data_IF_541236431387
#
_entry.id   IF_541236431387
#
_cell.length_a   1.000
_cell.length_b   1.000
_cell.length_c   1.000
_cell.angle_alpha   90.00
_cell.angle_beta   90.00
_cell.angle_gamma   90.00
#
_symmetry.space_group_name_H-M   'P 1'
#
loop_
_entity.id
_entity.type
_entity.pdbx_description
1 polymer ?
#
# COMPACT_ATOMS: atom_id res chain seq x y z
N UNK A 1 -6.78 6.38 0.21
CA UNK A 1 -5.69 5.83 1.20
C UNK A 1 -5.34 6.16 2.58
N UNK A 2 -5.42 7.21 2.30
CA UNK A 2 -5.40 7.99 3.78
C UNK A 2 -6.40 7.25 5.11
N UNK A 3 -7.33 6.93 4.52
CA UNK A 3 -8.03 6.36 5.41
C UNK A 3 -8.03 5.21 5.97
N UNK A 4 -7.29 4.31 4.74
CA UNK A 4 -6.64 2.84 4.90
C UNK A 4 -5.52 3.38 6.50
N UNK A 5 -4.94 4.07 6.21
CA UNK A 5 -4.16 4.76 7.37
C UNK A 5 -4.38 4.65 8.84
N UNK A 6 -5.60 5.73 8.55
CA UNK A 6 -6.66 6.07 9.84
C UNK A 6 -7.21 4.40 10.19
N UNK A 7 -7.19 3.58 9.59
CA UNK A 7 -8.28 2.61 9.93
C UNK A 7 -6.74 1.74 10.95
N UNK A 8 -5.77 1.57 10.07
CA UNK A 8 -4.77 0.79 10.35
C UNK A 8 -3.99 1.19 11.60
N UNK A 9 -3.63 2.38 11.63
CA UNK A 9 -3.22 2.68 12.84
C UNK A 9 -3.39 4.15 13.28
N UNK A 10 -4.32 4.50 13.09
CA UNK A 10 -5.28 6.24 13.21
C UNK A 10 -4.17 7.18 12.70
N UNK A 11 -3.51 6.65 11.54
CA UNK A 11 -2.37 7.75 10.85
C UNK A 11 -0.78 7.86 11.82
N UNK A 12 -0.76 7.09 12.79
CA UNK A 12 0.96 6.38 13.44
C UNK A 12 1.51 5.72 12.57
N UNK A 13 2.72 6.59 12.44
CA UNK A 13 3.57 5.93 10.95
C UNK A 13 4.80 4.80 11.87
N UNK A 14 4.89 4.47 13.18
CA UNK A 14 6.06 4.22 13.62
C UNK A 14 5.44 2.69 14.25
N UNK A 15 3.88 2.40 14.54
CA UNK A 15 3.05 0.98 14.79
C UNK A 15 3.51 0.26 14.06
N UNK A 16 3.98 -1.10 14.77
CA UNK A 16 4.08 -2.40 14.27
C UNK A 16 3.17 -3.53 14.71
N UNK A 17 2.59 -4.06 13.66
CA UNK A 17 1.43 -5.04 14.18
C UNK A 17 2.29 -6.76 15.09
N UNK A 18 1.31 -7.38 15.60
CA UNK A 18 1.94 -8.93 15.78
C UNK A 18 2.67 -9.47 14.96
N UNK A 19 2.32 -9.54 13.59
CA UNK A 19 2.82 -10.04 12.43
C UNK A 19 3.75 -8.97 11.47
N UNK A 20 4.41 -8.25 12.15
CA UNK A 20 5.53 -7.72 11.93
C UNK A 20 5.25 -6.66 10.94
N UNK A 21 3.96 -6.31 10.50
CA UNK A 21 3.64 -5.19 9.64
C UNK A 21 3.80 -4.05 9.96
N UNK A 22 4.11 -2.77 9.52
CA UNK A 22 5.04 -1.72 9.69
C UNK A 22 4.39 -0.45 8.48
N UNK A 23 4.71 0.15 9.10
CA UNK A 23 4.32 2.09 8.64
C UNK A 23 2.93 2.46 8.83
N UNK A 24 1.99 3.56 8.89
CA UNK A 24 0.85 4.36 8.81
C UNK A 24 0.02 3.02 7.66
N UNK A 25 0.36 2.45 7.07
CA UNK A 25 -0.69 1.27 6.13
C UNK A 25 -0.44 0.04 6.50
N UNK A 26 0.53 -0.75 7.44
CA UNK A 26 0.53 -1.69 7.90
C UNK A 26 1.01 -2.68 6.92
N UNK A 27 2.04 -2.25 5.99
CA UNK A 27 2.65 -2.98 5.09
C UNK A 27 3.93 -4.23 5.65
N UNK A 28 3.73 -5.10 5.09
CA UNK A 28 4.12 -6.53 5.27
C UNK A 28 6.00 -6.47 5.29
N UNK A 29 7.06 -6.81 5.95
CA UNK A 29 7.93 -6.68 5.45
C UNK A 29 8.59 -7.10 4.11
N UNK A 30 7.99 -8.12 3.60
CA UNK A 30 8.28 -8.86 2.34
C UNK A 30 8.10 -7.48 1.23
N UNK A 31 6.84 -6.99 1.46
CA UNK A 31 6.54 -6.10 0.73
C UNK A 31 7.10 -4.64 0.91
N UNK A 32 7.70 -4.17 1.80
CA UNK A 32 8.70 -2.94 1.68
C UNK A 32 9.89 -3.54 1.57
N UNK A 33 10.48 -4.43 1.00
CA UNK A 33 11.57 -4.83 0.96
C UNK A 33 11.34 -4.89 -1.07
N UNK A 34 10.91 -5.59 -1.10
CA UNK A 34 10.20 -4.92 -2.84
C UNK A 34 10.27 -3.89 -3.49
N UNK A 35 9.79 -2.77 -2.39
CA UNK A 35 9.62 -1.40 -2.57
C UNK A 35 11.38 -1.15 -2.81
N UNK A 36 12.21 -1.56 -2.00
CA UNK A 36 13.18 -0.98 -1.78
C UNK A 36 13.28 -0.11 -0.38
N UNK A 37 12.40 0.00 0.18
CA UNK A 37 12.39 0.32 1.48
C UNK A 37 12.38 -0.54 2.62
N UNK A 38 14.04 0.30 3.23
CA UNK A 38 14.85 -0.60 4.24
C UNK A 38 14.88 0.54 5.37
N UNK A 39 15.73 -0.20 6.48
CA UNK A 39 16.04 0.09 7.40
C UNK A 39 17.93 0.30 7.94
N UNK A 40 18.51 0.80 7.59
CA UNK A 40 20.02 0.97 7.76
C UNK A 40 20.57 2.37 8.58
N UNK A 41 22.06 2.65 8.86
CA UNK A 41 22.24 3.60 10.03
C UNK A 41 23.49 4.29 9.11
N UNK A 42 23.29 5.75 9.84
CA UNK A 42 24.07 6.64 8.73
C UNK A 42 25.00 7.01 10.17
N UNK A 43 26.46 7.07 9.81
CA UNK A 43 27.53 7.54 11.15
C UNK A 43 27.32 9.00 11.31
N UNK A 44 27.91 9.54 12.67
CA UNK A 44 27.57 11.10 12.07
C UNK A 44 29.06 11.22 12.88
N UNK A 45 29.04 12.47 12.68
CA UNK A 45 30.34 13.39 13.15
C UNK A 45 30.79 13.16 15.32
N UNK A 46 30.38 12.55 15.30
CA UNK A 46 29.89 12.33 16.53
C UNK A 46 30.88 10.76 16.94
N UNK A 47 30.47 10.15 16.03
CA UNK A 47 30.89 8.46 16.11
C UNK A 47 30.22 7.91 15.96
N UNK A 48 28.62 8.62 16.87
CA UNK A 48 27.15 7.15 17.19
C UNK A 48 26.62 7.17 15.90
N UNK A 49 25.59 6.10 15.51
CA UNK A 49 25.37 6.04 14.38
C UNK A 49 23.33 6.26 14.75
N UNK A 50 23.06 6.91 13.50
CA UNK A 50 21.15 7.13 13.77
C UNK A 50 20.72 6.41 12.55
N UNK A 51 19.75 5.37 13.52
CA UNK A 51 18.83 5.15 12.77
C UNK A 51 18.14 5.73 11.84
N UNK A 52 17.89 5.19 10.22
CA UNK A 52 16.95 5.58 9.24
C UNK A 52 15.88 4.78 9.13
N UNK A 53 14.67 4.61 9.32
CA UNK A 53 13.37 3.60 9.39
C UNK A 53 12.58 4.06 8.08
N UNK A 54 13.12 4.03 6.75
CA UNK A 54 12.13 4.43 5.87
C UNK A 54 10.43 4.37 5.89
N UNK A 55 10.38 3.13 6.42
CA UNK A 55 9.05 2.45 6.27
C UNK A 55 7.96 3.75 7.18
N UNK A 56 8.45 4.52 8.11
CA UNK A 56 8.02 5.72 9.16
C UNK A 56 7.56 6.75 8.30
N UNK A 57 8.21 6.76 7.18
CA UNK A 57 8.18 8.51 6.35
C UNK A 57 7.22 7.70 5.51
N UNK A 58 5.63 8.93 5.46
CA UNK A 58 4.45 8.08 4.77
C UNK A 58 4.06 8.31 3.51
N UNK A 59 5.22 9.47 3.04
CA UNK A 59 5.46 9.65 1.57
C UNK A 59 6.00 8.50 0.71
N UNK A 60 7.34 7.91 1.60
CA UNK A 60 7.34 7.01 0.96
C UNK A 60 6.70 5.24 0.99
N UNK A 61 6.08 5.00 1.95
CA UNK A 61 4.99 4.12 1.94
C UNK A 61 3.58 4.35 1.37
N UNK A 62 3.41 5.51 1.14
CA UNK A 62 1.71 5.95 0.28
C UNK A 62 1.79 5.24 -1.01
N UNK A 63 3.22 5.41 -1.67
CA UNK A 63 3.17 4.95 -3.42
C UNK A 63 2.67 3.35 -3.25
N UNK A 64 3.54 2.56 -2.62
CA UNK A 64 3.43 0.98 -2.06
C UNK A 64 1.85 0.31 -1.67
N UNK A 65 1.79 1.26 -0.73
CA UNK A 65 0.57 0.57 -0.15
C UNK A 65 -0.73 1.21 -1.39
N UNK A 66 -0.58 2.14 -1.86
CA UNK A 66 -1.73 2.58 -3.50
C UNK A 66 -1.57 1.39 -4.44
N UNK A 67 -0.67 1.47 -4.29
CA UNK A 67 0.07 0.32 -5.57
C UNK A 67 -0.71 -1.19 -5.67
N UNK A 68 -0.34 -1.56 -3.83
CA UNK A 68 -0.77 -2.20 -3.54
C UNK A 68 -2.19 -2.87 -3.17
N UNK A 69 -3.05 -1.85 -2.85
CA UNK A 69 -4.20 -1.46 -2.57
C UNK A 69 -4.86 -1.80 -3.78
N UNK A 70 -4.89 -0.97 -5.09
CA UNK A 70 -5.40 -1.03 -6.27
C UNK A 70 -4.80 -2.07 -7.13
N UNK A 71 -4.08 -2.86 -7.23
CA UNK A 71 -3.88 -4.40 -7.12
C UNK A 71 -4.78 -5.04 -6.66
N UNK A 72 -5.02 -5.23 -5.43
CA UNK A 72 -5.72 -6.07 -4.82
C UNK A 72 -7.54 -5.57 -5.15
N UNK A 73 -7.67 -4.66 -5.46
CA UNK A 73 -9.06 -4.34 -5.79
C UNK A 73 -9.63 -4.32 -7.02
N UNK A 74 -8.45 -4.16 -7.99
CA UNK A 74 -8.61 -5.20 -9.65
C UNK A 74 -8.45 -6.28 -9.89
N UNK A 75 -7.86 -7.09 -8.80
CA UNK A 75 -8.03 -8.90 -8.65
C UNK A 75 -9.11 -8.75 -8.11
N UNK A 76 -9.99 -8.10 -7.65
CA UNK A 76 -11.56 -8.61 -7.08
C UNK A 76 -12.79 -8.30 -7.82
N UNK A 77 -12.05 -7.55 -9.12
CA UNK A 77 -13.03 -6.59 -9.82
C UNK A 77 -14.09 -5.42 -9.11
N UNK A 78 -14.14 -5.57 -7.79
CA UNK A 78 -14.72 -4.57 -6.62
C UNK A 78 -13.71 -3.76 -5.35
N UNK A 79 -14.17 -2.82 -5.07
CA UNK A 79 -13.31 -1.71 -3.98
C UNK A 79 -13.34 -2.39 -2.62
N UNK A 80 -14.82 -3.24 -2.37
CA UNK A 80 -15.34 -3.70 -0.94
C UNK A 80 -14.31 -5.10 -0.87
N UNK A 81 -14.75 -6.18 -1.54
CA UNK A 81 -13.50 -7.20 -1.55
C UNK A 81 -12.24 -6.80 -1.88
N UNK A 82 -11.87 -6.12 -2.49
CA UNK A 82 -10.89 -5.73 -2.49
C UNK A 82 -10.06 -4.72 -1.01
N UNK A 83 -10.32 -3.85 -0.43
CA UNK A 83 -10.03 -3.61 0.64
C UNK A 83 -10.09 -4.39 1.49
N UNK A 84 -10.54 -5.40 1.83
CA UNK A 84 -10.61 -7.14 2.84
C UNK A 84 -9.48 -7.30 1.93
N UNK A 85 -9.08 -8.05 1.06
CA UNK A 85 -8.34 -8.56 0.21
C UNK A 85 -6.89 -7.86 0.65
N UNK A 86 -7.15 -6.92 0.79
CA UNK A 86 -5.94 -5.50 1.06
C UNK A 86 -5.42 -6.29 2.67
N UNK A 87 -6.35 -6.08 3.55
CA UNK A 87 -5.75 -6.37 4.84
C UNK A 87 -5.96 -8.00 5.26
N UNK A 88 -6.81 -8.98 4.23
CA UNK A 88 -6.46 -10.55 4.92
C UNK A 88 -5.90 -11.06 3.84
N UNK A 89 -4.98 -10.35 2.93
CA UNK A 89 -4.48 -11.18 1.22
C UNK A 89 -5.79 -11.51 0.63
N UNK A 90 -5.74 -11.50 -0.85
CA UNK A 90 -6.51 -11.89 -2.01
C UNK A 90 -6.76 -13.48 -1.89
N UNK A 91 -6.00 -14.11 -1.64
CA UNK A 91 -6.16 -16.12 -1.31
C UNK A 91 -7.21 -16.08 -0.13
N UNK A 92 -7.42 -15.15 0.38
CA UNK A 92 -8.10 -15.78 1.70
C UNK A 92 -9.92 -15.05 0.71
N UNK A 93 -9.82 -14.21 0.17
CA UNK A 93 -10.98 -13.69 -0.02
C UNK A 93 -11.43 -15.13 -1.59
N UNK A 94 -10.74 -15.52 -2.61
CA UNK A 94 -10.54 -16.53 -3.38
C UNK A 94 -11.34 -17.97 -2.87
N UNK A 95 -10.61 -18.45 -1.79
CA UNK A 95 -11.13 -19.20 -1.37
C UNK A 95 -12.22 -19.41 -0.22
N UNK A 96 -11.66 -18.38 0.76
CA UNK A 96 -12.93 -18.44 1.57
C UNK A 96 -14.32 -17.31 1.51
N UNK A 97 -14.25 -16.64 0.49
CA UNK A 97 -15.53 -16.14 -0.03
C UNK A 97 -15.86 -16.20 -1.42
N UNK A 98 -14.87 -16.00 -2.17
CA UNK A 98 -15.58 -16.27 -3.64
C UNK A 98 -15.85 -18.06 -3.89
N UNK A 99 -15.25 -19.22 -3.42
CA UNK A 99 -15.22 -20.26 -4.02
C UNK A 99 -16.66 -20.85 -2.80
N UNK A 100 -16.85 -20.75 -1.73
CA UNK A 100 -17.01 -20.88 -0.29
C UNK A 100 -18.88 -20.15 -1.02
N UNK A 101 -19.23 -19.01 -1.29
CA UNK A 101 -20.34 -18.52 -1.93
C UNK A 101 -20.74 -19.32 -2.96
N UNK A 102 -20.15 -19.61 -3.97
CA UNK A 102 -19.91 -20.37 -5.40
C UNK A 102 -20.71 -21.76 -5.25
N UNK A 103 -20.28 -22.44 -4.10
CA UNK A 103 -20.47 -23.89 -3.41
C UNK A 103 -22.02 -23.78 -2.52
N UNK A 104 -22.25 -22.81 -1.78
CA UNK A 104 -22.98 -23.01 -0.57
C UNK A 104 -24.24 -21.90 -0.97
N UNK A 105 -24.48 -21.03 -1.67
CA UNK A 105 -25.29 -19.53 -1.90
C UNK A 105 -25.95 -19.50 -2.75
N UNK A 106 -26.49 -21.20 -3.07
CA UNK A 106 -27.15 -21.30 -4.41
C UNK A 106 -28.39 -20.70 -4.61
N UNK A 107 -28.96 -20.39 -4.05
CA UNK A 107 -29.96 -19.55 -3.97
C UNK A 107 -29.95 -17.96 -4.55
N UNK A 108 -29.00 -17.17 -3.73
CA UNK A 108 -28.28 -15.85 -4.50
C UNK A 108 -27.86 -16.03 -5.75
N UNK A 109 -27.04 -17.23 -6.64
CA UNK A 109 -26.34 -17.42 -8.19
C UNK A 109 -27.49 -16.72 -8.85
N UNK A 110 -26.89 -15.92 -9.16
CA UNK A 110 -27.68 -15.32 -10.58
C UNK A 110 -26.66 -15.04 -11.69
N UNK A 111 -26.99 -14.71 -12.83
CA UNK A 111 -26.31 -13.64 -14.05
C UNK A 111 -25.69 -12.19 -13.47
N UNK A 112 -26.58 -11.66 -12.76
CA UNK A 112 -25.95 -10.64 -12.36
C UNK A 112 -25.17 -9.88 -10.88
N UNK A 113 -25.21 -11.31 -10.68
CA UNK A 113 -24.02 -11.05 -8.92
C UNK A 113 -22.57 -11.25 -9.29
N UNK A 114 -22.11 -10.32 -8.14
CA UNK A 114 -21.05 -9.68 -8.48
C UNK A 114 -19.97 -10.79 -7.53
N UNK A 115 -19.24 -10.15 -7.49
CA UNK A 115 -17.91 -10.64 -6.02
C UNK A 115 -18.08 -9.60 -4.97
N UNK A 116 -18.93 -8.74 -4.90
CA UNK A 116 -19.68 -8.06 -3.86
C UNK A 116 -20.48 -8.79 -3.54
N UNK A 117 -21.19 -9.34 -4.15
CA UNK A 117 -22.61 -10.14 -3.26
C UNK A 117 -22.04 -10.96 -2.72
N UNK A 118 -20.81 -11.56 -2.90
CA UNK A 118 -20.43 -12.84 -2.93
C UNK A 118 -19.48 -12.59 -1.25
N UNK A 119 -19.17 -11.19 -1.31
CA UNK A 119 -18.51 -10.66 -0.33
C UNK A 119 -19.87 -10.54 1.03
N UNK A 120 -20.38 -9.64 0.63
CA UNK A 120 -21.37 -9.64 1.57
C UNK A 120 -22.40 -10.60 2.11
N UNK A 121 -22.46 -11.95 1.41
CA UNK A 121 -22.70 -13.31 1.61
C UNK A 121 -21.72 -13.50 2.82
N UNK A 122 -20.46 -13.45 2.79
CA UNK A 122 -19.79 -14.39 3.59
C UNK A 122 -19.29 -13.34 4.92
N UNK A 123 -19.49 -12.14 4.86
CA UNK A 123 -19.41 -11.62 5.96
C UNK A 123 -20.90 -11.36 7.01
N UNK A 124 -21.88 -11.84 6.19
CA UNK A 124 -23.51 -11.86 6.81
C UNK A 124 -23.93 -13.45 7.13
N UNK A 125 -24.69 -13.83 6.35
CA UNK A 125 -25.20 -15.55 6.69
C UNK A 125 -24.02 -16.09 6.26
N UNK A 126 -23.10 -15.93 5.08
CA UNK A 126 -22.08 -17.30 5.05
C UNK A 126 -21.03 -17.37 6.12
N UNK A 127 -20.88 -16.35 6.90
CA UNK A 127 -20.13 -16.12 8.29
C UNK A 127 -19.72 -17.10 8.93
N UNK A 128 -20.51 -18.20 9.72
CA UNK A 128 -20.11 -19.09 10.09
C UNK A 128 -19.38 -20.31 9.34
N UNK A 129 -19.48 -20.66 7.83
CA UNK A 129 -19.00 -21.06 6.82
C UNK A 129 -16.97 -20.94 6.64
N UNK A 130 -17.06 -19.59 5.90
CA UNK A 130 -16.04 -18.72 5.74
C UNK A 130 -15.06 -18.60 6.32
N UNK A 131 -15.05 -18.40 8.09
CA UNK A 131 -14.34 -18.63 8.95
C UNK A 131 -13.77 -20.02 9.84
N UNK A 132 -14.86 -20.87 9.18
CA UNK A 132 -14.31 -22.14 9.97
C UNK A 132 -13.07 -22.55 9.25
N UNK A 133 -12.37 -22.70 10.39
CA UNK A 133 -11.06 -23.46 10.50
C UNK A 133 -9.95 -22.26 8.73
N UNK A 134 -10.22 -20.68 8.94
CA UNK A 134 -9.79 -20.13 7.94
C UNK A 134 -9.49 -18.81 9.00
N UNK A 135 -8.45 -18.04 8.00
CA UNK A 135 -7.82 -17.19 8.96
C UNK A 135 -8.37 -15.94 8.59
N UNK A 136 -9.64 -15.98 7.53
CA UNK A 136 -11.12 -14.53 7.53
C UNK A 136 -11.51 -15.02 8.83
N UNK A 137 -11.37 -14.53 10.08
CA UNK A 137 -12.26 -14.36 11.60
C UNK A 137 -12.91 -13.33 11.84
N UNK A 138 -13.68 -12.64 12.63
CA UNK A 138 -14.39 -11.55 13.08
C UNK A 138 -13.33 -10.16 12.61
N UNK A 139 -12.15 -10.52 13.09
CA UNK A 139 -11.57 -9.00 12.87
C UNK A 139 -11.95 -9.05 10.98
N UNK A 140 -11.79 -9.61 10.15
CA UNK A 140 -11.46 -10.02 8.78
C UNK A 140 -13.02 -9.08 8.35
N UNK A 141 -13.74 -9.80 8.91
CA UNK A 141 -15.41 -9.10 9.15
C UNK A 141 -15.53 -8.07 8.99
N UNK A 142 -14.81 -7.15 10.29
CA UNK A 142 -15.33 -5.85 10.49
C UNK A 142 -14.56 -5.03 9.47
N UNK A 143 -13.71 -5.28 9.12
CA UNK A 143 -12.38 -4.28 8.46
C UNK A 143 -13.00 -3.57 7.77
N UNK A 144 -13.80 -4.04 6.77
CA UNK A 144 -14.00 -3.07 5.44
C UNK A 144 -15.36 -1.68 6.23
N UNK A 145 -16.30 -2.17 7.33
CA UNK A 145 -17.36 -1.32 7.88
C UNK A 145 -16.37 -0.67 8.21
N UNK A 146 -15.24 -0.58 9.39
CA UNK A 146 -14.23 0.01 9.81
C UNK A 146 -13.75 0.99 9.22
N UNK A 147 -13.42 0.67 7.82
CA UNK A 147 -12.36 1.43 6.92
C UNK A 147 -13.59 2.58 6.42
N UNK A 148 -14.35 2.16 5.80
CA UNK A 148 -15.55 3.36 5.48
C UNK A 148 -16.12 3.96 6.65
N UNK A 149 -16.03 3.45 7.90
CA UNK A 149 -16.42 4.22 8.83
C UNK A 149 -15.21 5.67 9.31
N UNK A 150 -14.10 5.25 9.15
CA UNK A 150 -13.41 6.42 8.86
C UNK A 150 -13.29 7.38 7.78
N UNK A 151 -13.62 6.53 6.60
CA UNK A 151 -13.98 7.79 5.54
C UNK A 151 -15.30 8.51 5.74
N UNK A 152 -16.09 8.10 6.38
CA UNK A 152 -17.22 8.58 6.79
C UNK A 152 -17.11 9.61 7.68
N UNK A 153 -16.40 9.08 8.48
CA UNK A 153 -16.12 10.15 9.98
C UNK A 153 -15.44 11.42 9.19
N UNK A 154 -14.75 11.80 8.12
CA UNK A 154 -13.85 11.99 6.96
C UNK A 154 -14.52 12.98 5.85
N UNK A 155 -15.57 12.68 5.97
CA UNK A 155 -16.30 12.80 4.18
C UNK A 155 -17.12 14.54 4.21
N UNK A 156 -17.12 15.30 5.67
CA UNK A 156 -17.71 16.38 5.61
C UNK A 156 -16.34 17.10 5.97
N UNK A 157 -15.70 16.57 6.10
CA UNK A 157 -13.79 17.37 6.74
C UNK A 157 -13.61 18.14 5.43
N UNK A 158 -13.29 19.43 4.89
CA UNK A 158 -13.08 20.17 4.39
C UNK A 158 -11.40 19.83 4.07
N UNK A 159 -10.58 19.36 2.83
CA UNK A 159 -8.94 19.40 3.05
C UNK A 159 -8.27 20.61 2.83
N UNK A 160 -8.03 20.88 3.89
CA UNK A 160 -7.15 21.92 3.85
C UNK A 160 -5.89 22.27 3.22
N UNK A 161 -5.82 22.03 1.34
CA UNK A 161 -4.68 21.26 0.81
C UNK A 161 -3.63 22.59 0.71
N UNK A 162 -3.75 23.84 1.65
CA UNK A 162 -2.74 24.50 2.07
C UNK A 162 -1.60 23.72 2.47
N UNK A 163 -2.18 22.83 3.71
CA UNK A 163 -1.49 21.88 4.51
C UNK A 163 -0.83 21.03 3.93
N UNK A 164 -1.14 20.63 2.53
CA UNK A 164 -0.38 19.31 2.25
C UNK A 164 1.31 19.63 2.23
N UNK A 165 2.21 18.19 2.55
CA UNK A 165 3.64 18.57 2.40
C UNK A 165 4.16 18.47 0.74
N UNK A 166 4.70 19.72 -0.01
CA UNK A 166 5.32 19.44 -0.99
C UNK A 166 6.83 18.98 -0.71
N UNK A 167 7.68 18.09 -1.24
CA UNK A 167 8.73 17.92 -1.24
C UNK A 167 9.63 17.09 -1.80
N UNK A 168 10.81 17.23 -2.14
CA UNK A 168 11.60 16.66 -3.11
C UNK A 168 12.21 15.20 -2.77
N UNK A 169 12.08 13.99 -2.83
CA UNK A 169 12.83 13.18 -2.25
C UNK A 169 13.85 13.17 -3.10
N UNK A 170 15.06 12.52 -2.79
CA UNK A 170 16.66 12.80 -3.31
C UNK A 170 17.32 11.68 -2.85
N UNK A 171 18.34 11.25 -3.25
CA UNK A 171 19.47 10.55 -3.04
C UNK A 171 20.79 11.10 -3.32
N UNK A 172 21.84 11.05 -2.74
CA UNK A 172 23.22 11.69 -2.98
C UNK A 172 23.59 10.87 -4.49
N UNK A 173 24.65 11.24 -5.22
CA UNK A 173 25.21 10.92 -6.45
C UNK A 173 26.11 9.82 -6.14
N UNK A 174 26.68 8.67 -6.80
CA UNK A 174 27.30 7.53 -6.52
C UNK A 174 28.86 8.39 -6.43
N UNK A 175 29.41 7.83 -4.41
CA UNK A 175 30.78 8.49 -4.80
C UNK A 175 30.55 9.86 -4.10
N UNK A 176 29.54 10.55 -3.75
CA UNK A 176 29.41 11.87 -3.26
C UNK A 176 28.54 11.37 -1.96
N UNK A 177 29.30 12.47 -1.17
CA UNK A 177 28.45 12.67 0.17
C UNK A 177 28.41 14.25 0.66
N UNK A 178 27.66 14.76 1.53
CA UNK A 178 27.81 15.79 2.45
C UNK A 178 27.29 15.71 3.91
N UNK A 179 28.04 16.25 5.05
CA UNK A 179 27.52 16.26 6.27
C UNK A 179 25.99 17.39 6.33
N UNK A 180 24.82 16.94 6.87
CA UNK A 180 23.89 17.26 7.20
C UNK A 180 24.29 18.95 7.63
N UNK A 181 24.97 19.01 8.73
CA UNK A 181 26.14 20.74 8.95
C UNK A 181 25.79 21.52 7.50
N UNK A 182 26.66 20.77 6.82
CA UNK A 182 27.10 21.44 5.57
C UNK A 182 25.79 21.74 4.70
N UNK A 183 25.14 20.47 4.13
CA UNK A 183 23.74 20.76 3.72
C UNK A 183 23.16 21.75 4.20
N UNK A 184 22.77 22.15 5.40
CA UNK A 184 21.87 22.86 5.97
C UNK A 184 22.43 24.56 6.31
N UNK A 185 23.73 24.37 6.36
CA UNK A 185 24.32 25.93 6.07
C UNK A 185 24.25 26.45 4.75
N UNK A 186 24.28 25.79 3.47
CA UNK A 186 24.74 26.04 2.04
C UNK A 186 23.21 26.84 1.78
N UNK A 187 22.09 25.85 2.24
CA UNK A 187 20.75 26.16 2.41
C UNK A 187 20.28 27.62 3.25
N UNK A 188 20.81 28.04 4.00
CA UNK A 188 20.65 28.73 5.39
C UNK A 188 21.34 30.19 4.59
N UNK A 189 22.46 30.07 4.21
CA UNK A 189 23.10 31.09 3.42
C UNK A 189 22.95 31.96 2.37
N UNK A 190 21.56 30.79 1.53
CA UNK A 190 21.06 31.01 0.54
C UNK A 190 19.65 30.99 0.22
N UNK A 191 18.71 31.59 1.35
CA UNK A 191 17.26 31.80 0.95
C UNK A 191 16.78 30.60 1.44
N UNK A 192 17.28 29.40 2.06
CA UNK A 192 16.72 28.27 2.36
C UNK A 192 15.77 28.35 3.34
N UNK A 193 16.10 29.23 4.41
CA UNK A 193 14.97 29.34 5.36
C UNK A 193 13.67 29.98 4.92
N UNK A 194 13.09 30.12 3.83
CA UNK A 194 11.96 30.95 3.34
C UNK A 194 11.34 30.03 2.57
N UNK A 195 12.26 28.50 2.22
CA UNK A 195 11.42 27.41 1.79
C UNK A 195 9.95 26.84 2.85
N UNK A 196 9.31 26.46 1.65
CA UNK A 196 8.10 26.01 2.43
C UNK A 196 8.24 24.17 3.32
N UNK A 197 9.09 25.06 4.52
CA UNK A 197 9.71 23.14 5.30
C UNK A 197 7.82 22.71 6.37
N UNK A 198 6.91 23.40 5.60
CA UNK A 198 5.86 22.66 6.79
C UNK A 198 6.24 22.42 8.05
N UNK A 199 6.55 23.76 8.48
CA UNK A 199 7.31 23.64 9.99
C UNK A 199 7.11 24.96 10.66
N UNK A 200 6.90 25.28 11.57
CA UNK A 200 7.14 26.89 11.93
C UNK A 200 8.61 27.83 11.89
N UNK A 201 8.44 28.80 11.73
CA UNK A 201 9.58 29.40 11.47
C UNK A 201 10.63 29.61 12.45
N UNK A 202 10.10 30.00 14.03
CA UNK A 202 10.87 29.54 14.93
C UNK A 202 11.26 28.57 15.26
N UNK A 203 11.46 27.19 14.34
CA UNK A 203 12.78 26.41 14.59
C UNK A 203 13.94 26.29 13.68
N UNK A 204 14.65 25.97 14.29
CA UNK A 204 16.16 25.96 14.07
C UNK A 204 15.70 25.09 12.39
N UNK A 205 16.83 25.18 11.61
CA UNK A 205 16.57 24.54 10.18
C UNK A 205 17.00 23.69 10.58
N UNK A 206 17.32 22.95 11.16
CA UNK A 206 18.09 21.26 11.99
C UNK A 206 16.42 20.73 12.41
N UNK A 207 15.58 21.65 12.82
CA UNK A 207 14.57 20.78 13.29
C UNK A 207 13.45 20.45 12.45
N UNK A 208 13.66 21.66 11.34
CA UNK A 208 12.84 21.48 10.07
C UNK A 208 13.32 20.55 9.22
N UNK A 209 14.43 19.95 8.74
CA UNK A 209 15.04 19.07 8.28
C UNK A 209 14.20 17.77 9.25
N UNK A 210 14.64 17.57 10.29
CA UNK A 210 14.40 16.08 11.28
C UNK A 210 12.54 16.11 10.93
N UNK A 211 11.85 16.71 11.21
CA UNK A 211 10.56 16.95 10.91
C UNK A 211 9.99 16.56 9.95
N UNK A 212 10.12 16.87 8.63
CA UNK A 212 10.56 16.63 7.07
C UNK A 212 10.75 15.03 6.88
N UNK A 213 12.05 14.68 7.72
CA UNK A 213 12.62 13.12 7.46
C UNK A 213 12.47 12.49 8.85
N UNK A 214 11.02 12.26 9.29
CA UNK A 214 10.85 11.58 10.40
C UNK A 214 11.40 10.09 10.42
N UNK A 215 11.88 9.41 9.63
CA UNK A 215 12.35 8.10 9.18
C UNK A 215 13.77 8.30 9.78
N UNK A 216 14.15 9.88 9.63
CA UNK A 216 15.52 9.75 10.86
C UNK A 216 15.17 10.15 11.97
N UNK A 217 16.09 8.46 12.76
CA UNK A 217 15.97 9.07 14.67
C UNK A 217 16.87 9.99 15.17
N UNK A 218 17.01 11.52 14.32
CA UNK A 218 18.06 12.38 14.61
C UNK A 218 17.33 12.84 15.84
N UNK A 219 18.33 12.87 17.05
CA UNK A 219 18.15 13.65 18.37
C UNK A 219 17.77 15.12 18.50
N UNK A 220 17.24 15.60 19.53
CA UNK A 220 16.53 16.71 19.59
C UNK A 220 17.60 17.89 19.36
N UNK A 221 17.18 18.95 18.54
CA UNK A 221 18.36 19.67 18.18
C UNK A 221 18.01 21.11 19.30
N UNK A 222 18.61 22.16 18.93
CA UNK A 222 18.82 23.64 19.67
C UNK A 222 17.61 24.23 19.06
N UNK A 223 17.20 24.65 19.99
CA UNK A 223 15.51 25.65 19.53
C UNK A 223 15.98 26.82 18.80
N UNK A 224 15.67 27.34 17.65
CA UNK A 224 15.69 28.47 16.93
C UNK A 224 15.48 29.59 17.82
N UNK A 225 16.08 30.79 16.90
CA UNK A 225 15.53 31.85 17.31
C UNK A 225 14.90 32.74 16.34
N UNK A 226 13.46 33.56 16.71
CA UNK A 226 12.74 34.22 15.30
C UNK A 226 13.50 35.19 14.68
N UNK A 227 15.05 35.94 15.44
CA UNK A 227 15.40 36.89 14.37
C UNK A 227 16.86 36.80 13.49
N UNK A 228 16.87 35.46 13.35
CA UNK A 228 17.73 34.69 12.23
C UNK A 228 17.80 33.20 12.21
N UNK A 229 17.97 32.83 11.08
CA UNK A 229 17.95 31.16 10.49
C UNK A 229 18.72 30.65 11.50
N UNK A 230 18.94 29.58 12.78
CA UNK A 230 19.43 29.41 13.25
C UNK A 230 19.86 27.83 12.86
N UNK A 231 20.79 27.10 12.10
CA UNK A 231 21.09 25.86 11.79
C UNK A 231 20.99 24.89 12.64
N UNK A 232 21.94 25.28 13.62
CA UNK A 232 21.41 24.33 14.99
C UNK A 232 21.80 23.28 14.65
N UNK A 233 22.41 22.19 14.13
CA UNK A 233 23.12 20.68 14.21
C UNK A 233 24.24 19.87 15.13
N UNK A 234 23.24 19.46 15.88
CA UNK A 234 23.69 18.87 17.15
C UNK A 234 25.25 17.63 16.64
N UNK A 235 26.54 17.25 16.80
CA UNK A 235 27.02 16.73 17.00
C UNK A 235 26.90 15.17 16.24
N UNK A 236 26.06 14.64 17.43
CA UNK A 236 25.03 13.42 17.46
C UNK A 236 23.95 12.97 16.35
N UNK A 237 23.86 14.47 15.83
CA UNK A 237 22.83 14.05 14.84
C UNK A 237 23.16 15.19 12.87
N UNK A 238 24.77 15.45 13.37
CA UNK A 238 25.49 15.33 12.19
C UNK A 238 25.86 14.00 11.62
N UNK A 239 24.84 14.10 10.57
CA UNK A 239 24.90 12.38 9.90
C UNK A 239 25.15 12.95 8.50
N UNK A 240 26.26 12.18 7.82
CA UNK A 240 27.32 11.96 6.74
C UNK A 240 25.81 11.28 5.74
N UNK A 241 25.80 12.24 4.64
CA UNK A 241 24.21 11.84 3.57
C UNK A 241 25.47 11.40 2.61
N UNK A 242 25.33 9.68 1.99
CA UNK A 242 26.21 9.33 1.19
C UNK A 242 25.02 8.70 -0.06
N UNK A 243 25.31 8.02 -1.28
CA UNK A 243 24.38 7.38 -1.98
C UNK A 243 23.72 6.16 -1.33
N UNK A 244 24.79 5.24 -0.49
CA UNK A 244 24.49 4.23 -0.11
C UNK A 244 24.84 3.93 1.42
N UNK A 245 24.20 3.51 2.51
CA UNK A 245 24.62 2.87 4.12
C UNK A 245 24.21 1.76 3.86
N UNK A 246 24.96 0.46 4.08
CA UNK A 246 24.90 -1.01 4.52
C UNK A 246 24.31 -1.33 3.16
N UNK A 247 24.55 -1.09 2.26
CA UNK A 247 24.19 -1.82 1.03
C UNK A 247 22.70 -1.19 0.43
N UNK A 248 22.16 -0.31 1.14
CA UNK A 248 20.53 0.50 0.85
C UNK A 248 21.01 1.78 0.14
N UNK A 249 19.94 2.29 -0.77
CA UNK A 249 19.93 3.72 -0.83
C UNK A 249 19.55 4.87 -0.19
N UNK A 250 20.48 5.96 0.53
CA UNK A 250 20.05 6.79 1.45
C UNK A 250 18.74 7.70 1.38
N UNK A 251 17.77 7.73 1.21
CA UNK A 251 16.94 8.95 0.58
C UNK A 251 16.51 9.85 2.13
N UNK A 252 16.62 11.10 1.72
CA UNK A 252 15.76 11.94 2.45
C UNK A 252 15.12 12.88 1.62
N UNK A 253 14.41 14.11 2.14
CA UNK A 253 13.48 15.08 1.47
C UNK A 253 14.04 16.87 1.58
N UNK A 254 13.34 17.27 0.84
CA UNK A 254 13.91 19.06 0.99
C UNK A 254 12.97 19.46 0.69
N UNK A 255 12.29 20.75 0.94
CA UNK A 255 11.39 21.45 0.38
C UNK A 255 11.79 21.85 -1.61
N UNK A 256 10.78 22.20 -1.96
CA UNK A 256 10.61 22.56 -3.20
C UNK A 256 12.02 23.33 -3.47
N UNK A 257 12.40 23.49 -4.27
CA UNK A 257 13.24 25.06 -4.46
C UNK A 257 15.25 24.60 -3.60
N UNK A 258 15.08 23.38 -2.75
CA UNK A 258 16.07 23.49 -2.02
C UNK A 258 16.99 22.59 -3.19
N UNK A 259 16.79 22.04 -3.73
CA UNK A 259 17.69 21.34 -4.96
C UNK A 259 18.50 22.28 -5.67
N UNK A 260 17.82 24.06 -6.33
CA UNK A 260 18.41 23.97 -7.23
C UNK A 260 19.18 25.54 -6.64
N UNK A 261 19.00 25.47 -4.93
CA UNK A 261 20.22 26.33 -3.88
C UNK A 261 21.11 25.56 -4.14
N UNK A 262 20.85 24.55 -3.38
CA UNK A 262 22.48 23.24 -3.51
C UNK A 262 22.89 23.58 -5.08
N UNK A 263 22.70 23.04 -6.12
CA UNK A 263 22.70 23.39 -7.66
C UNK A 263 23.85 24.61 -7.77
N UNK A 264 23.25 25.65 -7.74
CA UNK A 264 23.73 27.41 -7.80
C UNK A 264 24.82 27.16 -6.62
N UNK A 265 24.89 26.56 -5.73
CA UNK A 265 25.76 26.68 -4.96
C UNK A 265 27.11 25.73 -4.67
N UNK A 266 27.46 25.49 -6.06
CA UNK A 266 28.06 24.19 -6.73
C UNK A 266 28.23 22.48 -5.61
N UNK A 267 26.86 22.55 -5.88
CA UNK A 267 26.57 21.08 -5.42
C UNK A 267 25.44 20.24 -6.70
N UNK A 268 25.88 20.57 -7.83
CA UNK A 268 25.18 20.16 -9.15
C UNK A 268 25.12 18.95 -9.14
N UNK A 269 26.12 18.10 -8.98
CA UNK A 269 26.62 16.87 -8.80
C UNK A 269 26.71 16.05 -7.79
N UNK A 270 25.77 16.67 -6.30
CA UNK A 270 25.92 15.72 -4.95
C UNK A 270 24.09 15.11 -5.00
N UNK A 271 23.34 15.58 -6.06
CA UNK A 271 22.19 14.57 -5.79
C UNK A 271 22.17 13.85 -7.36
N UNK A 272 21.54 12.69 -7.58
CA UNK A 272 21.45 11.99 -8.32
C UNK A 272 19.68 12.04 -9.02
N UNK A 273 19.99 13.41 -10.14
CA UNK A 273 18.78 13.18 -10.46
C UNK A 273 18.41 12.04 -11.51
N UNK A 274 18.42 11.53 -11.78
CA UNK A 274 18.01 10.22 -11.59
C UNK A 274 16.88 9.38 -11.00
N UNK A 275 17.10 9.83 -9.65
CA UNK A 275 16.23 9.60 -8.60
C UNK A 275 15.61 10.59 -7.89
N UNK A 276 15.88 11.67 -8.57
CA UNK A 276 14.54 12.75 -7.78
C UNK A 276 12.82 12.43 -8.33
N UNK A 277 12.44 12.17 -7.04
CA UNK A 277 10.78 12.46 -7.19
C UNK A 277 10.20 13.82 -6.53
N UNK A 278 9.38 14.41 -7.25
CA UNK A 278 8.58 15.77 -6.57
C UNK A 278 7.03 15.43 -6.23
N UNK A 279 7.05 15.05 -4.95
CA UNK A 279 5.96 14.99 -3.99
C UNK A 279 5.32 16.70 -3.91
N UNK A 280 3.89 16.50 -5.25
CA UNK A 280 3.25 17.55 -5.14
C UNK A 280 1.99 17.19 -5.02
N UNK A 281 0.91 18.66 -5.78
CA UNK A 281 -0.51 18.45 -5.27
C UNK A 281 -1.14 17.47 -6.66
N UNK A 282 -0.58 17.03 -7.55
CA UNK A 282 -0.64 16.41 -8.83
C UNK A 282 0.11 14.71 -8.74
N UNK A 283 0.59 14.22 -7.99
CA UNK A 283 1.53 13.05 -7.69
C UNK A 283 0.74 11.96 -7.71
N UNK A 284 -0.71 11.89 -7.40
CA UNK A 284 -1.36 11.01 -7.29
C UNK A 284 -2.94 11.32 -8.29
N UNK A 285 -2.83 12.52 -8.82
CA UNK A 285 -3.82 12.84 -9.43
C UNK A 285 -4.48 12.26 -10.76
N UNK A 286 -5.75 11.80 -11.02
CA UNK A 286 -6.03 11.16 -12.63
C UNK A 286 -5.11 11.75 -13.40
N UNK A 287 -4.48 10.77 -13.98
CA UNK A 287 -3.84 11.10 -14.89
C UNK A 287 -4.64 11.86 -16.42
N UNK A 288 -5.84 11.98 -16.34
CA UNK A 288 -6.55 12.71 -17.36
C UNK A 288 -6.29 12.11 -18.31
N UNK A 289 -7.73 12.61 -19.47
CA UNK A 289 -8.02 11.64 -20.49
C UNK A 289 -6.87 10.96 -21.60
N UNK A 290 -5.50 12.05 -21.81
CA UNK A 290 -5.07 12.28 -22.92
C UNK A 290 -3.42 11.06 -22.61
N UNK A 291 -3.46 10.97 -21.37
CA UNK A 291 -2.29 10.01 -20.98
C UNK A 291 -3.32 8.79 -21.06
N UNK A 292 -4.34 8.67 -21.24
CA UNK A 292 -4.88 6.81 -21.31
C UNK A 292 -5.24 6.48 -22.44
N UNK A 293 -4.62 5.29 -22.72
CA UNK A 293 -4.73 4.62 -24.16
C UNK A 293 -6.03 3.43 -24.47
N UNK A 294 -5.69 3.21 -25.09
CA UNK A 294 -6.56 1.84 -25.50
C UNK A 294 -6.23 0.70 -24.51
N UNK A 295 -5.32 0.29 -24.40
CA UNK A 295 -4.99 -0.51 -23.22
C UNK A 295 -5.51 -0.31 -22.12
N UNK A 296 -5.15 0.91 -21.59
CA UNK A 296 -6.21 1.29 -20.50
C UNK A 296 -7.57 1.33 -20.33
N UNK A 297 -8.03 1.64 -20.93
CA UNK A 297 -9.75 0.79 -21.72
C UNK A 297 -10.01 -0.35 -21.71
N UNK A 298 -8.50 -1.13 -21.84
CA UNK A 298 -9.14 -2.65 -21.92
C UNK A 298 -8.98 -3.25 -20.97
N UNK A 299 -7.65 -2.59 -19.93
CA UNK A 299 -7.49 -3.02 -18.62
C UNK A 299 -9.04 -2.88 -17.82
N UNK A 300 -9.52 -1.54 -17.60
CA UNK A 300 -11.07 -0.99 -17.02
C UNK A 300 -11.82 -2.10 -17.36
N UNK A 301 -12.09 -2.83 -18.32
CA UNK A 301 -12.91 -3.38 -19.17
C UNK A 301 -12.91 -4.61 -18.22
N UNK A 302 -11.63 -5.59 -17.95
CA UNK A 302 -10.80 -6.72 -17.50
C UNK A 302 -11.62 -6.71 -16.44
N UNK A 303 -10.92 -5.64 -15.19
CA UNK A 303 -11.60 -5.33 -14.14
C UNK A 303 -13.42 -5.96 -13.91
N UNK A 304 -13.88 -4.99 -14.55
CA UNK A 304 -15.20 -5.08 -14.64
C UNK A 304 -15.71 -6.28 -15.27
N UNK A 305 -15.07 -7.12 -15.95
CA UNK A 305 -15.39 -8.58 -16.04
C UNK A 305 -15.09 -9.21 -14.99
N UNK A 306 -13.97 -8.98 -14.04
CA UNK A 306 -13.90 -9.85 -13.53
C UNK A 306 -14.73 -9.86 -12.01
N UNK A 307 -15.60 -8.34 -12.02
CA UNK A 307 -16.32 -8.14 -11.23
C UNK A 307 -17.76 -8.90 -10.92
N UNK A 308 -17.89 -8.99 -11.96
CA UNK A 308 -19.10 -10.46 -12.35
C UNK A 308 -18.51 -12.15 -12.35
N UNK A 309 -17.33 -12.23 -12.10
CA UNK A 309 -16.97 -13.70 -11.52
C UNK A 309 -15.62 -13.75 -13.19
N UNK A 310 -15.19 -13.15 -13.69
CA UNK A 310 -14.35 -13.00 -14.86
C UNK A 310 -13.42 -13.76 -14.82
N UNK A 311 -13.07 -14.47 -13.42
CA UNK A 311 -12.27 -15.40 -13.47
C UNK A 311 -12.17 -16.74 -14.45
N UNK A 312 -11.64 -16.49 -15.50
CA UNK A 312 -11.22 -17.26 -16.70
C UNK A 312 -10.09 -17.48 -17.41
N UNK A 313 -9.58 -18.42 -17.91
CA UNK A 313 -8.62 -18.81 -18.72
C UNK A 313 -7.66 -17.81 -19.57
N UNK A 314 -8.52 -16.96 -20.13
CA UNK A 314 -8.90 -16.31 -21.27
C UNK A 314 -8.60 -14.99 -20.19
N UNK A 315 -9.54 -14.57 -19.77
CA UNK A 315 -9.00 -13.55 -18.70
C UNK A 315 -7.51 -13.05 -18.27
N UNK A 316 -7.54 -14.89 -17.41
CA UNK A 316 -6.02 -14.63 -17.32
C UNK A 316 -5.28 -14.39 -18.06
N UNK A 317 -5.30 -14.89 -19.96
CA UNK A 317 -4.20 -14.83 -20.93
C UNK A 317 -4.13 -13.17 -21.04
N UNK A 318 -5.44 -12.15 -21.27
CA UNK A 318 -5.76 -11.09 -21.37
C UNK A 318 -4.62 -10.22 -20.16
N UNK A 319 -4.89 -10.69 -19.11
CA UNK A 319 -4.34 -9.98 -17.85
C UNK A 319 -2.37 -10.16 -18.20
N UNK A 320 -2.09 -11.29 -18.68
CA UNK A 320 -0.75 -10.99 -18.99
C UNK A 320 -0.41 -10.75 -20.43
N UNK A 321 -1.35 -10.14 -21.17
CA UNK A 321 -0.59 -9.89 -22.54
C UNK A 321 -0.94 -8.41 -22.04
N UNK A 322 -1.90 -7.85 -21.26
CA UNK A 322 -1.86 -6.44 -21.20
C UNK A 322 -0.92 -6.15 -19.80
N UNK A 323 -0.10 -6.92 -18.85
CA UNK A 323 1.12 -6.93 -17.95
C UNK A 323 2.11 -6.48 -18.98
N UNK A 324 2.26 -7.18 -20.08
CA UNK A 324 3.61 -6.65 -20.95
C UNK A 324 3.63 -5.77 -21.74
N UNK A 325 2.14 -5.29 -22.26
CA UNK A 325 2.03 -4.40 -23.15
C UNK A 325 2.37 -2.53 -21.97
N UNK A 326 1.87 -2.36 -20.71
CA UNK A 326 1.95 -1.79 -19.57
C UNK A 326 3.50 -1.74 -19.25
N UNK A 327 4.07 -2.74 -18.92
CA UNK A 327 5.72 -2.90 -18.97
C UNK A 327 6.48 -1.95 -20.20
N UNK A 328 6.06 -2.22 -21.49
CA UNK A 328 6.39 -1.85 -22.84
C UNK A 328 6.43 -0.29 -22.46
N UNK A 329 4.98 0.40 -22.30
CA UNK A 329 4.28 1.78 -22.14
C UNK A 329 5.37 2.46 -21.56
N UNK A 330 5.77 1.79 -20.04
CA UNK A 330 6.62 2.22 -19.01
C UNK A 330 7.88 2.52 -19.49
N UNK A 331 8.51 1.55 -20.19
CA UNK A 331 9.41 1.29 -20.60
C UNK A 331 9.91 2.59 -21.95
N UNK A 332 8.83 3.17 -22.82
CA UNK A 332 8.99 3.49 -24.11
C UNK A 332 9.10 4.99 -23.59
N UNK A 333 7.55 5.38 -22.73
CA UNK A 333 7.03 6.49 -22.30
C UNK A 333 7.01 6.26 -20.80
N UNK A 334 8.41 6.34 -19.94
CA UNK A 334 8.44 6.51 -18.75
C UNK A 334 7.19 7.75 -18.23
N UNK A 335 6.10 7.63 -17.45
CA UNK A 335 6.04 8.72 -16.47
C UNK A 335 5.22 7.99 -15.43
N UNK A 336 5.13 8.75 -14.14
CA UNK A 336 4.53 8.37 -13.00
C UNK A 336 3.93 7.33 -13.22
N UNK A 337 2.71 7.78 -14.08
CA UNK A 337 1.58 6.78 -13.61
C UNK A 337 1.47 5.71 -14.77
N UNK A 338 2.61 5.61 -16.06
CA UNK A 338 2.92 4.22 -16.49
C UNK A 338 3.42 3.49 -15.77
N UNK A 339 4.58 4.06 -15.17
CA UNK A 339 5.38 3.18 -14.13
C UNK A 339 4.55 2.39 -13.27
N UNK A 340 3.34 3.00 -12.21
CA UNK A 340 2.75 2.92 -10.98
C UNK A 340 1.05 1.80 -11.77
N UNK A 341 0.97 2.38 -13.34
CA UNK A 341 0.23 1.08 -13.82
C UNK A 341 0.54 -0.31 -13.99
N UNK A 342 2.01 -0.22 -14.66
CA UNK A 342 2.94 -1.31 -14.93
C UNK A 342 2.75 -1.87 -13.62
N UNK A 343 3.27 -1.36 -12.90
CA UNK A 343 3.18 -2.36 -11.39
C UNK A 343 2.13 -2.67 -10.63
N UNK A 344 1.11 -1.89 -10.40
CA UNK A 344 -0.53 -2.46 -10.70
C UNK A 344 -1.10 -3.87 -10.97
N UNK A 345 -0.33 -3.34 -12.50
CA UNK A 345 -1.40 -5.09 -13.15
C UNK A 345 -0.04 -5.79 -13.15
N UNK A 346 1.04 -5.54 -13.03
CA UNK A 346 2.20 -7.07 -12.48
C UNK A 346 2.23 -7.85 -11.33
N UNK A 347 1.35 -6.56 -10.44
CA UNK A 347 1.11 -7.42 -9.46
C UNK A 347 -0.51 -7.89 -8.99
N UNK A 348 -1.69 -7.56 -10.20
CA UNK A 348 -2.79 -8.23 -10.03
C UNK A 348 -2.73 -9.37 -10.44
N UNK A 349 -1.52 -9.59 -11.86
CA UNK A 349 -0.95 -10.82 -12.34
C UNK A 349 -0.63 -11.56 -11.66
N UNK A 350 0.39 -11.05 -10.44
CA UNK A 350 1.02 -12.26 -9.66
C UNK A 350 -0.28 -12.87 -8.84
N UNK A 351 -1.23 -12.03 -8.47
CA UNK A 351 -2.92 -12.46 -7.75
C UNK A 351 -3.30 -13.32 -8.30
N UNK A 352 -3.11 -13.60 -9.71
CA UNK A 352 -3.66 -14.76 -10.21
C UNK A 352 -3.06 -15.75 -10.84
N UNK A 353 -2.11 -15.67 -10.72
CA UNK A 353 -0.23 -16.61 -10.33
C UNK A 353 -0.81 -17.50 -9.58
N UNK A 354 -1.58 -17.83 -8.01
CA UNK A 354 -1.66 -18.29 -7.42
C UNK A 354 -1.85 -19.83 -7.27
N UNK A 355 -1.51 -20.52 -6.97
CA UNK A 355 -2.39 -22.06 -6.75
C UNK A 355 -3.19 -22.57 -6.91
N UNK A 356 -4.24 -22.01 -6.26
CA UNK A 356 -5.68 -21.39 -5.73
C UNK A 356 -6.65 -21.07 -6.64
N UNK A 357 -5.98 -20.35 -7.94
CA UNK A 357 -6.95 -19.84 -8.70
C UNK A 357 -7.54 -20.97 -9.49
N UNK A 358 -7.04 -22.00 -9.84
CA UNK A 358 -7.47 -22.84 -10.72
C UNK A 358 -9.02 -23.67 -10.02
N UNK A 359 -9.04 -23.64 -8.77
CA UNK A 359 -10.51 -24.04 -7.62
C UNK A 359 -11.20 -22.47 -8.26
N UNK A 360 -10.88 -21.49 -8.07
CA UNK A 360 -11.65 -20.23 -8.56
C UNK A 360 -12.30 -20.79 -9.65
N UNK A 361 -11.40 -20.86 -10.73
CA UNK A 361 -11.96 -20.47 -12.22
C UNK A 361 -12.98 -22.08 -12.05
N UNK A 362 -12.34 -23.33 -11.82
CA UNK A 362 -13.71 -24.29 -11.65
C UNK A 362 -14.90 -24.05 -11.06
N UNK A 363 -14.80 -23.08 -10.24
CA UNK A 363 -15.87 -22.62 -9.09
C UNK A 363 -16.76 -22.30 -9.78
N UNK A 364 -16.51 -21.10 -10.74
CA UNK A 364 -17.11 -20.26 -11.43
C UNK A 364 -17.87 -20.91 -12.63
N UNK A 365 -16.96 -22.08 -13.27
CA UNK A 365 -17.19 -22.33 -14.31
C UNK A 365 -18.58 -23.58 -14.18
N UNK A 366 -18.47 -24.05 -13.37
CA UNK A 366 -19.18 -25.38 -12.92
C UNK A 366 -21.06 -24.73 -12.49
N UNK A 367 -20.69 -23.23 -11.93
CA UNK A 367 -22.19 -22.86 -11.38
C UNK A 367 -22.69 -21.60 -12.06
N UNK A 368 -21.28 -20.96 -12.96
CA UNK A 368 -22.36 -19.45 -13.70
C UNK A 368 -22.05 -19.91 -15.09
N UNK A 369 -21.17 -21.45 -15.45
CA UNK A 369 -20.89 -21.51 -16.93
C UNK A 369 -21.91 -22.53 -17.39
N UNK A 370 -22.92 -22.67 -16.45
CA UNK A 370 -24.24 -23.63 -16.73
C UNK A 370 -25.10 -22.59 -17.55
N UNK A 371 -25.53 -22.87 -18.50
CA UNK A 371 -26.36 -22.34 -19.20
C UNK A 371 -28.14 -22.40 -18.44
N UNK A 372 -29.27 -21.75 -18.51
CA UNK A 372 -29.92 -22.06 -17.35
C UNK A 372 -30.73 -22.72 -17.68
N UNK A 373 -30.64 -23.98 -17.73
CA UNK A 373 -31.74 -24.82 -18.14
C UNK A 373 -30.78 -26.55 -16.90
N UNK A 374 -30.96 -26.40 -15.57
CA UNK A 374 -31.88 -27.67 -14.70
C UNK A 374 -31.02 -27.38 -13.31
N UNK A 375 -32.26 -27.72 -12.80
CA UNK A 375 -32.27 -27.32 -11.52
C UNK A 375 -31.19 -28.13 -10.93
N UNK A 376 -29.93 -28.27 -10.05
CA UNK A 376 -29.60 -29.74 -9.50
C UNK A 376 -30.63 -30.12 -8.77
N UNK A 377 -31.11 -31.34 -8.96
CA UNK A 377 -31.87 -32.24 -7.95
C UNK A 377 -31.12 -32.21 -6.59
N UNK A 378 -32.38 -31.86 -5.88
CA UNK A 378 -32.20 -32.24 -4.35
C UNK A 378 -31.20 -33.07 -4.39
N UNK A 379 -30.11 -33.16 -3.52
CA UNK A 379 -29.80 -34.76 -2.91
C UNK A 379 -30.35 -34.97 -1.98
N UNK A 380 -31.41 -36.06 -2.06
CA UNK A 380 -32.27 -36.82 -0.84
C UNK A 380 -31.06 -36.61 0.48
N UNK A 381 -31.63 -35.48 1.80
CA UNK A 381 -31.15 -36.04 3.05
C UNK A 381 -31.00 -37.84 3.05
N UNK A 382 -30.17 -38.48 3.74
CA UNK A 382 -29.99 -39.82 3.85
C UNK A 382 -30.66 -39.53 5.29
N UNK A 383 -32.22 -40.20 5.33
CA UNK A 383 -32.65 -40.08 6.54
C UNK A 383 -32.05 -41.53 7.43
N UNK A 384 -31.17 -42.13 7.55
CA UNK A 384 -30.71 -43.01 8.23
C UNK A 384 -30.29 -42.78 9.70
N UNK A 385 -31.07 -43.52 10.40
CA UNK A 385 -30.62 -41.99 11.45
C UNK A 385 -29.28 -42.80 12.27
N UNK A 386 -28.63 -41.91 12.44
CA UNK A 386 -26.98 -41.98 13.04
C UNK A 386 -27.30 -43.00 14.17
N UNK A 387 -26.27 -44.20 13.96
CA UNK A 387 -26.02 -45.33 14.99
C UNK A 387 -25.00 -44.64 16.05
N UNK A 388 -26.08 -44.25 17.01
CA UNK A 388 -24.88 -43.86 18.17
C UNK A 388 -24.28 -45.04 18.73
N UNK A 389 -23.07 -45.15 18.90
CA UNK A 389 -21.97 -46.16 19.61
C UNK A 389 -22.56 -46.62 21.16
N UNK A 390 -22.96 -47.60 21.55
CA UNK A 390 -23.74 -48.48 22.56
C UNK A 390 -22.24 -49.07 23.03
N UNK A 391 -21.78 -47.76 24.29
CA UNK A 391 -21.28 -48.70 25.32
C UNK A 391 -20.38 -47.80 26.35
N UNK A 392 -21.28 -46.81 27.07
CA UNK A 392 -20.19 -46.46 28.23
C UNK A 392 -21.03 -47.28 29.44
N UNK A 393 -20.71 -48.54 30.24
CA UNK A 393 -21.08 -48.77 31.57
C UNK A 393 -21.41 -47.59 32.84
N UNK A 394 -22.23 -47.36 33.36
CA UNK A 394 -22.21 -46.84 34.20
C UNK A 394 -22.93 -47.58 35.43
N UNK A 395 -21.99 -48.29 36.24
CA UNK A 395 -22.04 -49.34 37.30
C UNK A 395 -21.53 -48.38 38.34
N UNK A 396 -21.77 -47.49 38.71
CA UNK A 396 -21.19 -46.95 40.51
C UNK A 396 -22.49 -46.27 40.96
N UNK A 397 -22.81 -46.79 42.24
CA UNK A 397 -23.72 -46.12 42.91
C UNK A 397 -23.97 -47.41 44.10
N UNK A 398 -22.95 -47.04 44.80
CA UNK A 398 -22.79 -47.69 45.90
C UNK A 398 -22.02 -47.40 47.30
#
# INVERSE_FOLDING_TARGET
MTEIGTKETFNQDDLVSPVDAKSRYQLMPSLLSSYGIHRYRLPTSAGNRVLVAEEQHPLITMEPAFKHATASINAMGHEIPGVSAYHTGVNNIYNEIIVKFLKHAGEYVSPSVTTADAYMWGVTEGFPIVSRNSSFGDFSRTYVVGAYGALKAMEDVVIDTSKTMLADRMQPAEGRSISLNHLLRVLAENGGGDLPWKAADSLSLYTRFARMNKHFHLPAGPNGSADSVVVGVPERGNVTLSSTAQGDAVRFFLPPGARAILNDNGHADFIDESSVFQFNHDTYADPGEQMRTKYDRQYDRLVDEIRRFGFTEKNQQQLKELAQQFEQLAASEPTHYRETMADVIAKHRRFWRYPGWESVNQAVQTVLGRAPTQPQGTEELDTQPVQTPENIDASAGG
#
